data_IF_719011220607
#
_entry.id   IF_719011220607
#
_cell.length_a   1.000
_cell.length_b   1.000
_cell.length_c   1.000
_cell.angle_alpha   90.00
_cell.angle_beta   90.00
_cell.angle_gamma   90.00
#
_symmetry.space_group_name_H-M   'P 1'
#
loop_
_entity.id
_entity.type
_entity.pdbx_description
1 polymer ?
#
# COMPACT_ATOMS: atom_id res chain seq x y z
N UNK A 1 -5.06 2.56 -2.00
CA UNK A 1 -5.26 2.87 -0.78
C UNK A 1 -3.99 3.58 -0.20
N UNK A 2 -4.07 4.28 0.72
CA UNK A 2 -2.63 4.47 1.96
C UNK A 2 -2.96 5.20 2.79
N UNK A 3 -2.40 4.20 3.65
CA UNK A 3 -2.96 3.85 4.83
C UNK A 3 -1.55 4.53 6.09
N UNK A 4 -1.71 5.65 6.90
CA UNK A 4 -0.84 6.36 7.74
C UNK A 4 -0.81 5.73 9.16
N UNK A 5 0.23 5.11 9.59
CA UNK A 5 -0.24 5.43 11.42
C UNK A 5 -1.60 4.70 11.90
N UNK A 6 -2.37 4.86 12.62
CA UNK A 6 -3.55 4.15 13.54
C UNK A 6 -4.53 4.10 12.01
N UNK A 7 -4.47 5.12 11.07
CA UNK A 7 -5.52 5.21 9.76
C UNK A 7 -5.28 3.76 8.72
N UNK A 8 -4.27 3.04 9.44
CA UNK A 8 -4.44 1.59 9.00
C UNK A 8 -5.39 0.80 9.12
N UNK A 9 -5.90 0.70 10.27
CA UNK A 9 -7.22 -0.25 11.47
C UNK A 9 -8.29 -0.23 9.77
N UNK A 10 -8.67 0.70 9.80
CA UNK A 10 -10.03 0.49 8.96
C UNK A 10 -9.88 -0.29 7.33
N UNK A 11 -8.25 -0.18 6.86
CA UNK A 11 -8.17 -0.80 5.92
C UNK A 11 -7.88 -2.48 6.34
N UNK A 12 -7.97 -2.84 7.50
CA UNK A 12 -7.92 -4.18 7.84
C UNK A 12 -9.48 -5.00 7.42
N UNK A 13 -10.56 -4.70 7.35
CA UNK A 13 -11.47 -4.90 6.99
C UNK A 13 -12.23 -4.44 5.22
N UNK A 14 -11.67 -3.67 5.04
CA UNK A 14 -11.63 -3.14 3.97
C UNK A 14 -10.88 -4.39 2.78
N UNK A 15 -9.66 -5.05 3.47
CA UNK A 15 -9.15 -5.49 2.37
C UNK A 15 -8.99 -6.99 2.46
N UNK A 16 -9.99 -7.32 3.76
CA UNK A 16 -10.70 -8.87 4.12
C UNK A 16 -11.86 -8.60 2.93
N UNK A 17 -12.63 -7.56 2.95
CA UNK A 17 -13.64 -7.67 1.67
C UNK A 17 -13.76 -7.72 0.22
N UNK A 18 -12.63 -7.01 0.23
CA UNK A 18 -11.84 -7.00 -1.15
C UNK A 18 -11.63 -8.49 -1.80
N UNK A 19 -10.73 -9.25 -1.12
CA UNK A 19 -10.22 -10.32 -1.48
C UNK A 19 -11.26 -11.57 -1.27
N UNK A 20 -12.34 -11.25 -0.28
CA UNK A 20 -13.93 -12.15 -0.45
C UNK A 20 -14.45 -12.54 -1.32
N UNK A 21 -14.46 -10.75 -1.90
CA UNK A 21 -15.54 -10.84 -2.80
C UNK A 21 -14.89 -10.81 -4.29
N UNK A 22 -13.66 -10.69 -4.31
CA UNK A 22 -12.77 -10.88 -5.65
C UNK A 22 -12.99 -12.40 -5.77
N UNK A 23 -12.96 -13.03 -4.76
CA UNK A 23 -12.56 -14.63 -4.79
C UNK A 23 -14.05 -15.36 -5.01
N UNK A 24 -15.12 -14.60 -4.28
CA UNK A 24 -16.70 -15.41 -4.46
C UNK A 24 -17.41 -14.70 -5.97
N UNK A 25 -16.42 -13.92 -6.74
CA UNK A 25 -17.24 -13.30 -8.06
C UNK A 25 -18.33 -12.55 -7.14
N UNK A 26 -18.56 -11.78 -6.10
CA UNK A 26 -19.63 -11.15 -5.68
C UNK A 26 -19.38 -9.72 -6.02
N UNK A 27 -17.99 -9.21 -6.39
CA UNK A 27 -18.30 -8.21 -7.23
C UNK A 27 -17.99 -8.71 -9.40
N UNK A 28 -18.97 -9.65 -9.47
CA UNK A 28 -18.86 -9.47 -10.72
C UNK A 28 -19.47 -8.40 -11.42
N UNK A 29 -19.37 -7.70 -12.01
CA UNK A 29 -19.58 -6.25 -13.05
C UNK A 29 -18.69 -4.90 -12.02
N UNK A 30 -18.11 -4.97 -10.96
CA UNK A 30 -17.42 -4.10 -10.30
C UNK A 30 -16.15 -4.33 -11.25
N UNK A 31 -15.46 -3.00 -12.04
CA UNK A 31 -14.52 -2.96 -12.71
C UNK A 31 -13.30 -3.31 -11.81
N UNK A 32 -12.49 -2.80 -10.66
CA UNK A 32 -12.01 -2.98 -9.69
C UNK A 32 -10.89 -4.69 -9.93
N UNK A 33 -10.10 -4.12 -11.08
CA UNK A 33 -8.67 -5.24 -11.74
C UNK A 33 -7.41 -5.20 -10.55
N UNK A 34 -7.46 -3.80 -10.19
CA UNK A 34 -5.87 -3.91 -9.30
C UNK A 34 -6.39 -2.40 -8.31
N UNK A 35 -6.17 -3.29 -6.89
CA UNK A 35 -5.56 -2.62 -5.76
C UNK A 35 -4.11 -2.39 -5.25
N UNK A 36 -3.83 -1.13 -5.69
CA UNK A 36 -2.50 -0.72 -4.75
C UNK A 36 -2.89 -0.41 -3.25
N UNK A 37 -2.10 -1.32 -2.35
CA UNK A 37 -2.34 -0.68 -0.70
C UNK A 37 -0.89 -0.71 -0.25
N UNK A 38 -0.62 0.96 0.30
CA UNK A 38 0.72 1.41 0.84
C UNK A 38 0.23 1.92 2.29
N UNK A 39 0.99 0.95 2.60
CA UNK A 39 1.31 1.02 3.94
C UNK A 39 2.42 1.97 5.20
N UNK A 40 1.97 3.06 5.74
CA UNK A 40 3.24 3.89 5.91
C UNK A 40 3.78 4.08 7.17
N UNK A 41 4.40 3.68 7.94
CA UNK A 41 4.23 3.35 9.17
C UNK A 41 6.28 4.57 9.85
N UNK A 42 6.52 4.43 10.79
CA UNK A 42 7.74 4.63 11.30
C UNK A 42 8.04 3.45 12.10
N UNK A 43 7.77 2.31 12.33
CA UNK A 43 7.87 0.88 12.62
C UNK A 43 6.89 -0.02 12.77
N UNK A 44 7.20 -1.31 12.63
CA UNK A 44 6.20 -2.55 12.77
C UNK A 44 5.67 -2.35 14.67
N UNK A 45 6.73 -1.72 15.17
CA UNK A 45 6.57 -2.25 16.63
C UNK A 45 5.28 -2.06 17.22
N UNK A 46 4.08 -1.21 17.14
CA UNK A 46 3.18 -0.80 17.51
C UNK A 46 1.73 -1.75 16.84
N UNK A 47 2.00 -2.42 15.40
CA UNK A 47 1.11 -2.76 14.53
C UNK A 47 1.68 -4.05 13.82
N UNK A 48 2.08 -5.16 14.72
CA UNK A 48 2.60 -6.58 14.67
C UNK A 48 1.61 -7.00 14.01
N UNK A 49 0.07 -6.94 14.96
CA UNK A 49 -1.17 -7.30 14.61
C UNK A 49 -1.41 -7.23 12.97
N UNK A 50 -1.74 -6.07 12.53
CA UNK A 50 -1.71 -5.78 11.20
C UNK A 50 -0.90 -6.33 10.05
N UNK A 51 0.17 -7.07 10.32
CA UNK A 51 1.05 -7.45 9.56
C UNK A 51 0.76 -9.08 9.52
N UNK A 52 -0.15 -9.38 10.37
CA UNK A 52 -0.84 -10.58 10.45
C UNK A 52 -2.14 -10.53 9.51
N UNK A 53 -2.58 -9.77 9.59
CA UNK A 53 -3.52 -9.61 8.96
C UNK A 53 -3.48 -9.35 7.51
N UNK A 54 -2.22 -8.49 7.33
CA UNK A 54 -2.03 -8.53 5.59
C UNK A 54 -1.10 -9.73 5.06
N UNK A 55 -0.70 -10.72 5.95
CA UNK A 55 -0.09 -12.03 5.59
C UNK A 55 -1.96 -12.63 5.47
N UNK A 56 -2.72 -12.61 6.09
CA UNK A 56 -3.78 -13.56 5.80
C UNK A 56 -4.86 -13.38 4.28
N UNK A 57 -5.05 -11.76 4.36
CA UNK A 57 -5.03 -11.75 2.96
C UNK A 57 -4.39 -11.93 1.71
N UNK A 58 -3.18 -11.89 1.67
CA UNK A 58 -2.06 -12.48 0.48
C UNK A 58 -2.70 -13.61 0.95
N UNK A 59 -2.85 -14.34 1.52
CA UNK A 59 -3.26 -15.85 0.81
C UNK A 59 -4.08 -16.69 0.74
N UNK A 60 -6.00 -15.37 0.89
CA UNK A 60 -6.85 -15.41 0.54
C UNK A 60 -6.93 -14.44 -0.99
N UNK A 61 -6.06 -13.86 -1.21
CA UNK A 61 -6.07 -12.87 -2.54
C UNK A 61 -5.26 -14.09 -3.70
N UNK A 62 -6.34 -15.02 -4.20
CA UNK A 62 -5.98 -16.10 -5.49
C UNK A 62 -5.86 -15.59 -6.66
N UNK A 63 -6.57 -14.29 -7.09
CA UNK A 63 -6.96 -13.53 -7.95
C UNK A 63 -6.17 -12.20 -8.63
N UNK A 64 -4.95 -11.99 -7.27
CA UNK A 64 -3.55 -11.15 -7.36
C UNK A 64 -3.99 -9.84 -7.54
N UNK A 65 -5.28 -9.46 -6.85
CA UNK A 65 -5.99 -8.45 -7.45
C UNK A 65 -4.98 -7.40 -6.26
N UNK A 66 -4.22 -7.46 -5.14
CA UNK A 66 -3.89 -6.67 -4.15
C UNK A 66 -2.49 -6.87 -4.34
N UNK A 67 -1.62 -5.45 -4.52
CA UNK A 67 -0.47 -5.53 -3.95
C UNK A 67 0.09 -4.56 -3.02
N UNK A 68 0.93 -5.03 -1.98
CA UNK A 68 1.00 -4.29 -1.04
C UNK A 68 2.33 -3.77 -0.60
N UNK A 69 2.73 -2.21 -0.46
CA UNK A 69 3.71 -1.98 -0.18
C UNK A 69 3.85 -1.75 1.16
N UNK A 70 4.76 -1.59 1.76
CA UNK A 70 5.21 -1.14 3.17
C UNK A 70 6.45 -0.37 3.20
N UNK A 71 5.97 0.93 3.43
CA UNK A 71 6.97 1.97 4.06
C UNK A 71 7.33 2.29 4.88
N UNK A 72 8.65 1.68 5.76
CA UNK A 72 9.11 1.99 7.29
C UNK A 72 10.28 3.16 6.93
N UNK A 73 9.39 4.15 7.92
CA UNK A 73 9.74 5.78 7.66
C UNK A 73 10.60 6.02 8.47
N UNK A 74 11.10 5.40 9.54
CA UNK A 74 12.24 5.79 10.57
C UNK A 74 13.59 6.09 10.50
N UNK A 75 14.43 6.80 10.88
CA UNK A 75 15.83 7.34 10.16
C UNK A 75 16.15 5.77 10.62
N UNK A 76 17.74 4.88 10.02
CA UNK A 76 18.36 3.92 10.55
C UNK A 76 19.30 4.15 11.29
N UNK A 77 19.43 5.09 11.87
CA UNK A 77 20.21 5.21 13.47
C UNK A 77 19.09 5.35 14.57
N UNK A 78 18.27 4.95 14.10
CA UNK A 78 16.87 5.07 15.23
C UNK A 78 16.47 3.66 15.22
N UNK A 79 16.53 2.62 14.14
CA UNK A 79 15.98 1.30 14.34
C UNK A 79 16.12 0.37 15.52
N UNK A 80 15.07 -0.14 15.65
CA UNK A 80 15.29 -1.02 16.63
C UNK A 80 15.95 -2.55 16.16
N UNK A 81 16.26 -3.74 17.20
CA UNK A 81 16.67 -4.66 16.28
C UNK A 81 16.22 -5.34 15.31
N UNK A 82 14.10 -5.86 15.74
CA UNK A 82 13.34 -5.98 14.90
C UNK A 82 13.49 -5.09 13.21
N UNK A 83 13.47 -3.65 13.26
CA UNK A 83 13.62 -3.11 11.88
C UNK A 83 14.95 -3.40 11.41
N UNK A 84 15.91 -3.38 12.60
CA UNK A 84 17.23 -4.01 11.48
C UNK A 84 17.64 -5.01 10.82
N UNK A 85 17.13 -5.95 11.36
CA UNK A 85 16.83 -7.00 10.90
C UNK A 85 15.55 -7.29 9.61
N UNK A 86 14.79 -6.95 9.44
CA UNK A 86 14.10 -6.58 8.40
C UNK A 86 14.44 -5.60 7.35
N UNK A 87 15.56 -5.13 7.61
CA UNK A 87 16.11 -4.01 6.66
C UNK A 87 17.40 -4.97 6.15
N UNK A 88 18.30 -5.52 7.13
CA UNK A 88 19.32 -6.49 6.46
C UNK A 88 18.69 -7.15 5.89
N UNK A 89 17.11 -8.23 5.93
CA UNK A 89 16.47 -9.21 5.65
C UNK A 89 15.99 -9.12 4.03
N UNK A 90 15.79 -8.01 4.27
CA UNK A 90 14.97 -7.36 2.44
C UNK A 90 16.36 -6.96 1.89
N UNK A 91 17.48 -5.84 2.21
CA UNK A 91 18.18 -5.59 1.44
C UNK A 91 19.18 -6.95 0.45
N UNK A 92 19.57 -7.93 1.71
CA UNK A 92 20.21 -9.29 0.74
C UNK A 92 19.63 -10.50 0.48
N UNK A 93 18.12 -10.21 1.43
CA UNK A 93 17.68 -12.06 0.67
C UNK A 93 16.41 -11.83 0.34
N UNK A 94 15.93 -10.40 -0.13
CA UNK A 94 14.20 -10.38 -0.97
C UNK A 94 14.99 -10.75 -2.37
N UNK A 95 15.71 -10.93 -2.85
CA UNK A 95 16.01 -10.86 -4.29
C UNK A 95 15.74 -12.85 -4.52
N UNK A 96 16.10 -13.62 -3.06
CA UNK A 96 16.11 -15.03 -3.09
C UNK A 96 14.83 -15.84 -3.24
N UNK A 97 14.22 -14.52 -2.17
CA UNK A 97 12.59 -15.52 -2.11
C UNK A 97 12.13 -14.73 -2.16
N UNK A 98 10.52 -14.90 -2.80
CA UNK A 98 9.15 -14.05 -3.46
C UNK A 98 8.63 -13.81 -1.87
N UNK A 99 8.83 -13.80 -0.75
CA UNK A 99 8.28 -13.40 0.32
C UNK A 99 9.68 -12.77 1.21
N UNK A 100 9.37 -11.68 1.95
CA UNK A 100 10.30 -11.17 2.94
C UNK A 100 10.60 -12.51 4.17
N UNK A 101 11.81 -12.98 4.56
CA UNK A 101 12.00 -13.66 5.30
C UNK A 101 11.57 -13.57 6.73
N UNK A 102 11.31 -11.93 6.59
CA UNK A 102 11.21 -11.92 8.14
C UNK A 102 9.81 -11.51 8.78
N UNK A 103 8.80 -11.13 7.85
CA UNK A 103 7.59 -11.02 8.13
C UNK A 103 6.52 -12.38 7.33
N UNK A 104 7.17 -13.43 6.58
CA UNK A 104 6.30 -14.10 5.53
C UNK A 104 5.54 -13.53 4.51
N UNK A 105 5.45 -12.03 4.15
CA UNK A 105 4.72 -11.48 3.48
C UNK A 105 4.86 -11.46 1.95
N UNK A 106 4.44 -11.40 1.08
CA UNK A 106 4.96 -11.31 -0.32
C UNK A 106 5.02 -9.69 -0.22
N UNK A 107 4.35 -8.91 0.48
CA UNK A 107 4.43 -7.53 0.18
C UNK A 107 5.89 -7.10 0.11
N UNK A 108 6.17 -5.89 -0.60
CA UNK A 108 7.57 -5.44 -0.58
C UNK A 108 7.51 -3.85 0.29
N UNK A 109 9.03 -4.06 1.00
CA UNK A 109 9.17 -3.56 2.10
C UNK A 109 10.56 -2.33 1.20
N UNK A 110 10.19 -1.20 1.74
CA UNK A 110 10.49 0.01 1.71
C UNK A 110 11.17 0.86 2.57
N UNK A 111 12.12 1.24 2.62
CA UNK A 111 12.77 1.80 3.72
C UNK A 111 12.89 3.64 3.40
N UNK A 112 12.15 4.69 3.85
CA UNK A 112 12.21 6.01 3.57
C UNK A 112 10.73 6.20 3.23
N UNK A 113 10.46 7.55 3.15
CA UNK A 113 9.05 7.94 2.42
C UNK A 113 9.16 7.91 1.26
N UNK A 114 7.73 7.15 1.07
CA UNK A 114 7.45 6.86 -0.55
C UNK A 114 7.24 8.57 -1.74
N UNK A 115 7.86 8.63 -2.14
CA UNK A 115 7.82 9.71 -3.49
C UNK A 115 6.13 9.15 -4.29
N UNK A 116 5.34 9.74 -3.39
CA UNK A 116 4.20 9.23 -4.07
C UNK A 116 3.94 10.37 -5.70
N UNK A 117 4.29 11.02 -6.29
CA UNK A 117 4.18 11.74 -7.43
C UNK A 117 5.10 10.40 -8.39
N UNK A 118 6.11 9.99 -8.42
CA UNK A 118 7.03 9.14 -8.97
C UNK A 118 6.04 7.68 -8.90
N UNK A 119 5.70 7.11 -7.96
CA UNK A 119 4.82 6.02 -7.82
C UNK A 119 3.48 6.43 -8.42
N UNK A 120 2.61 7.34 -8.43
CA UNK A 120 1.60 7.78 -9.66
C UNK A 120 1.81 7.70 -10.96
N UNK A 121 2.57 8.49 -11.18
CA UNK A 121 3.46 8.36 -12.36
C UNK A 121 3.77 7.34 -13.24
N UNK A 122 4.31 5.54 -12.29
CA UNK A 122 4.37 4.56 -12.62
C UNK A 122 3.12 3.77 -12.94
N UNK A 123 2.11 4.01 -11.96
CA UNK A 123 0.45 3.32 -11.92
C UNK A 123 -0.04 3.98 -13.38
N UNK A 124 0.10 5.48 -13.80
CA UNK A 124 -0.55 5.88 -14.96
C UNK A 124 -0.01 5.16 -16.08
N UNK A 125 1.30 4.96 -15.70
CA UNK A 125 1.97 4.30 -17.24
C UNK A 125 1.10 2.86 -17.44
N UNK A 126 1.74 2.20 -16.44
CA UNK A 126 1.42 0.98 -16.14
C UNK A 126 -0.43 0.52 -16.34
N UNK A 127 -1.44 1.36 -16.13
CA UNK A 127 -2.69 1.27 -16.59
C UNK A 127 -3.24 2.44 -16.82
N UNK A 128 -2.21 2.51 -18.51
CA UNK A 128 -2.41 3.34 -19.15
C UNK A 128 -4.23 3.39 -19.92
N UNK A 129 -4.47 1.72 -20.25
CA UNK A 129 -6.01 1.32 -20.80
C UNK A 129 -7.03 2.06 -19.80
N UNK A 130 -7.32 2.08 -18.51
CA UNK A 130 -7.99 2.91 -17.74
C UNK A 130 -8.09 4.27 -17.53
N UNK A 131 -9.51 5.15 -17.95
CA UNK A 131 -9.31 6.46 -17.57
C UNK A 131 -9.48 7.00 -16.26
N UNK A 132 -9.69 6.72 -15.42
CA UNK A 132 -9.93 6.76 -14.07
C UNK A 132 -9.46 6.06 -12.91
N UNK A 133 -8.37 6.53 -11.76
CA UNK A 133 -8.34 5.99 -11.00
C UNK A 133 -8.36 6.46 -9.53
N UNK A 134 -9.30 5.73 -8.45
CA UNK A 134 -9.37 6.32 -6.99
C UNK A 134 -8.13 6.23 -6.30
N UNK A 135 -7.98 7.25 -5.66
CA UNK A 135 -6.97 7.50 -4.15
C UNK A 135 -7.64 7.43 -3.19
N UNK A 136 -7.34 6.34 -2.60
CA UNK A 136 -7.89 6.95 -1.07
C UNK A 136 -7.15 7.15 0.04
N UNK A 137 -6.80 8.12 0.75
CA UNK A 137 -5.51 7.87 1.94
C UNK A 137 -6.29 8.58 3.39
N UNK A 138 -6.01 7.82 4.52
CA UNK A 138 -6.38 7.63 6.24
C UNK A 138 -4.95 7.96 6.57
N UNK A 139 -4.60 9.08 7.35
CA UNK A 139 -3.79 8.72 8.21
C UNK A 139 -3.56 10.43 8.81
N UNK A 140 -2.52 10.87 8.91
CA UNK A 140 -1.86 12.11 9.67
C UNK A 140 -1.95 12.57 8.38
N UNK A 141 -1.92 14.41 8.59
CA UNK A 141 -2.37 15.65 8.04
C UNK A 141 -1.43 15.48 6.77
N UNK A 142 -0.12 15.56 7.01
CA UNK A 142 1.08 15.67 6.23
C UNK A 142 1.23 14.59 5.09
N UNK A 143 0.74 13.24 5.52
CA UNK A 143 0.18 12.28 4.43
C UNK A 143 -0.32 12.29 3.21
N UNK A 144 -1.35 12.90 3.98
CA UNK A 144 -2.91 13.00 3.36
C UNK A 144 -2.97 14.32 2.39
N UNK A 145 -2.30 15.12 2.80
CA UNK A 145 -1.80 17.05 2.00
C UNK A 145 -0.71 16.08 0.63
N UNK A 146 0.06 15.29 1.46
CA UNK A 146 1.20 14.73 0.38
C UNK A 146 0.85 14.17 -0.80
N UNK A 147 -0.40 12.75 -0.42
CA UNK A 147 -1.20 12.30 -1.29
C UNK A 147 -1.62 13.13 -2.39
N UNK A 148 -2.60 14.52 -1.95
CA UNK A 148 -3.26 15.20 -2.59
C UNK A 148 -2.76 15.90 -3.89
N UNK A 149 -1.51 16.52 -2.96
CA UNK A 149 -0.66 17.61 -4.22
C UNK A 149 0.16 16.76 -5.29
N UNK A 150 0.62 15.51 -5.15
CA UNK A 150 0.79 14.16 -5.70
C UNK A 150 -0.18 13.73 -7.03
N UNK A 151 -1.46 13.77 -6.35
CA UNK A 151 -2.67 13.33 -7.72
C UNK A 151 -2.66 14.73 -8.32
N UNK A 152 -2.77 15.81 -7.92
CA UNK A 152 -2.55 17.12 -8.84
C UNK A 152 -1.65 17.50 -9.73
N UNK A 153 -0.57 17.25 -9.15
CA UNK A 153 0.48 17.24 -10.04
C UNK A 153 0.67 16.28 -11.19
N UNK A 154 0.70 15.09 -10.64
CA UNK A 154 0.12 13.72 -12.19
C UNK A 154 -0.94 14.34 -12.92
N UNK A 155 -1.69 14.93 -12.57
CA UNK A 155 -3.30 15.02 -13.32
C UNK A 155 -2.89 16.55 -14.24
N UNK A 156 -2.19 17.38 -13.96
CA UNK A 156 -1.43 18.47 -14.60
C UNK A 156 -1.12 18.09 -16.43
N UNK A 157 -0.72 17.30 -16.13
CA UNK A 157 -0.06 16.32 -17.77
C UNK A 157 -0.82 15.95 -18.40
N UNK A 158 -2.61 16.00 -17.79
CA UNK A 158 -3.20 15.61 -18.76
C UNK A 158 -3.44 13.94 -19.74
N UNK A 159 -2.24 13.32 -18.94
CA UNK A 159 -2.32 12.04 -19.14
C UNK A 159 -3.59 11.36 -18.60
N UNK A 160 -4.18 10.35 -19.42
CA UNK A 160 -4.79 9.40 -18.75
C UNK A 160 -4.14 7.76 -18.02
N UNK A 161 -4.31 7.59 -16.73
CA UNK A 161 -5.89 7.83 -16.10
C UNK A 161 -5.18 8.89 -15.41
N UNK A 162 -6.63 9.84 -15.10
CA UNK A 162 -6.68 10.66 -14.02
C UNK A 162 -7.27 10.30 -12.37
N UNK A 163 -6.12 10.27 -11.66
CA UNK A 163 -6.52 10.26 -10.51
C UNK A 163 -7.33 11.23 -9.35
N UNK A 164 -8.57 10.38 -9.02
CA UNK A 164 -9.18 10.63 -8.21
C UNK A 164 -8.86 10.80 -6.51
N UNK A 165 -8.27 11.89 -6.05
CA UNK A 165 -8.06 11.78 -4.88
C UNK A 165 -9.74 11.80 -3.74
N UNK A 166 -9.41 10.68 -2.48
CA UNK A 166 -10.66 10.72 -1.35
C UNK A 166 -10.07 10.98 -0.49
N UNK A 167 -10.33 11.76 1.17
CA UNK A 167 -9.95 11.69 1.93
C UNK A 167 -10.87 10.79 2.79
N UNK A 168 -10.32 9.91 3.68
CA UNK A 168 -11.31 8.67 4.28
C UNK A 168 -10.67 8.99 5.61
N UNK A 169 -11.80 9.87 6.28
CA UNK A 169 -11.84 9.78 8.20
C UNK A 169 -12.96 8.67 7.82
N UNK A 170 -12.39 7.53 8.77
CA UNK A 170 -13.27 6.60 9.32
C UNK A 170 -12.59 6.70 10.78
N UNK A 171 -13.92 7.51 11.21
CA UNK A 171 -14.29 7.97 12.46
C UNK A 171 -15.63 7.64 13.14
#
# INVERSE_FOLDING_TARGET
>A
MVGGGIGVTPYASILNDLVFGTSTNRYSGVACKKVYFLWICPSHKHFEWFIDVLRDVERKDVTNVLEIHIFITQFFHKFDLRTTMLYICENHFQRLSRTSMFTGLKAVNHFGRPDMSSFLKFVQKKHSYVSKIGVFSCGPRPLTKSVMSACEQVNRTRRLPYFIHHFENFG
#
